data_IF_142783816506
#
_entry.id   IF_142783816506
#
_cell.length_a   1.000
_cell.length_b   1.000
_cell.length_c   1.000
_cell.angle_alpha   90.00
_cell.angle_beta   90.00
_cell.angle_gamma   90.00
#
_symmetry.space_group_name_H-M   'P 1'
#
loop_
_entity.id
_entity.type
_entity.pdbx_description
1 polymer ?
#
# COMPACT_ATOMS: atom_id res chain seq x y z
N UNK A 1 46.06 -33.47 10.93
CA UNK A 1 45.76 -32.35 11.84
C UNK A 1 44.78 -31.16 11.17
N UNK A 2 43.79 -31.40 11.34
CA UNK A 2 42.53 -30.73 10.21
C UNK A 2 42.09 -29.64 11.32
N UNK A 3 42.12 -28.24 10.99
CA UNK A 3 41.89 -27.37 11.93
C UNK A 3 40.15 -27.22 12.54
N UNK A 4 40.15 -27.07 13.56
CA UNK A 4 38.83 -27.23 14.01
C UNK A 4 37.61 -26.50 13.73
N UNK A 5 37.08 -26.52 13.17
CA UNK A 5 36.04 -25.58 13.00
C UNK A 5 35.32 -24.87 14.06
N UNK A 6 35.87 -23.62 13.88
CA UNK A 6 35.43 -22.58 15.35
C UNK A 6 33.66 -22.64 15.22
N UNK A 7 33.02 -23.37 15.88
CA UNK A 7 31.84 -22.72 16.22
C UNK A 7 31.59 -20.99 16.77
N UNK A 8 31.31 -20.66 15.25
CA UNK A 8 31.11 -18.96 15.63
C UNK A 8 29.52 -19.22 16.53
N UNK A 9 29.48 -18.78 17.93
CA UNK A 9 28.37 -18.83 18.68
C UNK A 9 27.53 -17.26 17.91
N UNK A 10 26.20 -17.91 17.38
CA UNK A 10 25.41 -17.06 16.84
C UNK A 10 25.08 -16.03 17.77
N UNK A 11 25.42 -14.66 17.32
CA UNK A 11 25.26 -13.62 18.07
C UNK A 11 23.54 -13.18 18.45
N UNK A 12 23.08 -12.88 19.67
CA UNK A 12 21.82 -13.08 19.88
C UNK A 12 20.93 -12.38 18.78
N UNK A 13 20.23 -13.12 18.12
CA UNK A 13 19.45 -12.55 16.29
C UNK A 13 18.01 -12.76 16.96
N UNK A 14 17.62 -11.17 17.01
CA UNK A 14 15.95 -10.88 17.33
C UNK A 14 15.59 -11.31 15.88
N UNK A 15 14.37 -11.87 16.02
CA UNK A 15 13.37 -11.95 14.82
C UNK A 15 12.36 -10.82 14.98
N UNK A 16 11.77 -10.32 13.76
CA UNK A 16 11.31 -9.20 13.28
C UNK A 16 10.14 -9.52 12.61
N UNK A 17 8.47 -9.54 12.70
CA UNK A 17 8.12 -9.33 11.61
C UNK A 17 6.66 -8.38 11.88
N UNK A 18 6.84 -8.47 10.49
CA UNK A 18 5.71 -7.19 9.85
C UNK A 18 4.63 -7.78 9.32
N UNK A 19 3.30 -7.58 10.28
CA UNK A 19 2.00 -7.99 9.49
C UNK A 19 0.97 -6.92 9.25
N UNK A 20 0.45 -7.16 7.64
CA UNK A 20 -0.73 -5.76 7.48
C UNK A 20 -1.49 -6.55 7.96
N UNK A 21 -2.62 -6.09 8.83
CA UNK A 21 -3.77 -7.01 9.25
C UNK A 21 -5.46 -6.20 8.33
N UNK A 22 -5.26 -5.07 8.07
CA UNK A 22 -6.37 -4.35 7.12
C UNK A 22 -5.88 -2.75 7.00
N UNK A 23 -6.84 -2.36 7.00
CA UNK A 23 -6.88 -0.67 6.53
C UNK A 23 -6.25 -0.02 7.69
N UNK A 24 -7.15 -0.01 8.89
CA UNK A 24 -6.41 0.27 10.28
C UNK A 24 -6.52 -0.37 11.25
N UNK A 25 -5.76 0.21 11.87
CA UNK A 25 -6.02 -1.12 13.56
C UNK A 25 -6.25 0.35 14.63
N UNK A 26 -7.21 -0.02 15.37
CA UNK A 26 -7.38 0.83 16.60
C UNK A 26 -6.51 0.38 17.92
N UNK A 27 -5.45 0.93 17.82
CA UNK A 27 -4.98 0.62 19.59
C UNK A 27 -5.33 1.03 20.61
N UNK A 28 -6.18 2.12 20.63
CA UNK A 28 -6.69 3.18 21.97
C UNK A 28 -7.11 1.75 23.37
N UNK A 29 -6.58 2.03 23.88
CA UNK A 29 -7.27 1.18 25.42
C UNK A 29 -6.97 -0.29 25.22
N UNK A 30 -5.77 -0.10 24.47
CA UNK A 30 -4.91 -1.51 24.29
C UNK A 30 -4.54 -2.01 25.26
N UNK A 31 -4.49 -3.10 26.65
CA UNK A 31 -3.84 -3.51 27.53
C UNK A 31 -2.80 -4.89 27.07
N UNK A 32 -2.40 -5.00 26.29
CA UNK A 32 -1.62 -5.89 26.22
C UNK A 32 -0.13 -6.47 26.81
N UNK A 33 0.65 -5.42 27.10
CA UNK A 33 1.91 -5.26 28.14
C UNK A 33 2.25 -3.27 28.83
N UNK A 34 3.61 -3.53 29.18
CA UNK A 34 3.81 -1.92 29.37
C UNK A 34 4.27 -1.28 28.55
N UNK A 35 3.25 -0.41 28.26
CA UNK A 35 3.26 1.37 27.54
C UNK A 35 5.00 1.59 26.84
N UNK A 36 5.39 1.57 26.23
CA UNK A 36 6.82 1.97 25.54
C UNK A 36 7.02 3.19 24.64
N UNK A 37 5.76 3.17 23.86
CA UNK A 37 5.65 4.35 22.80
C UNK A 37 4.34 4.87 22.43
N UNK A 38 3.52 5.74 22.98
CA UNK A 38 2.49 6.02 22.23
C UNK A 38 2.29 6.36 20.78
N UNK A 39 3.22 7.24 20.55
CA UNK A 39 3.68 7.04 18.55
C UNK A 39 4.66 6.80 17.92
N UNK A 40 4.18 5.79 17.49
CA UNK A 40 3.43 4.53 17.33
C UNK A 40 3.19 3.88 18.69
N UNK A 41 1.81 3.16 18.84
CA UNK A 41 1.24 2.56 20.08
C UNK A 41 2.37 1.18 19.88
N UNK A 42 3.29 1.36 20.71
CA UNK A 42 4.17 0.45 21.18
C UNK A 42 4.48 -0.26 22.91
N UNK A 43 4.22 -1.77 22.78
CA UNK A 43 3.75 -2.23 23.93
C UNK A 43 4.75 -3.45 24.34
N UNK A 44 5.79 -3.21 25.78
CA UNK A 44 6.51 -4.81 26.05
C UNK A 44 5.50 -5.60 26.01
N UNK A 45 5.68 -6.83 25.36
CA UNK A 45 4.95 -8.03 25.64
C UNK A 45 6.27 -8.95 26.20
N UNK A 46 6.09 -9.28 27.49
CA UNK A 46 7.46 -10.37 28.20
C UNK A 46 8.50 -9.30 27.82
N UNK A 47 9.68 -10.10 26.56
CA UNK A 47 10.76 -10.01 26.22
C UNK A 47 10.93 -9.07 25.14
N UNK A 48 10.02 -9.32 24.26
CA UNK A 48 8.98 -8.68 23.43
C UNK A 48 8.94 -7.32 23.04
N UNK A 49 8.75 -7.04 22.15
CA UNK A 49 8.40 -5.40 21.55
C UNK A 49 6.84 -5.49 20.36
N UNK A 50 5.94 -5.00 20.38
CA UNK A 50 4.84 -5.27 19.74
C UNK A 50 4.52 -3.47 19.43
N UNK A 51 4.59 -3.15 17.84
CA UNK A 51 4.55 -1.69 17.41
C UNK A 51 3.08 -2.08 17.07
N UNK A 52 2.45 -1.20 16.61
CA UNK A 52 1.02 -1.24 15.98
C UNK A 52 1.01 0.32 15.24
N UNK A 53 0.74 0.49 14.33
CA UNK A 53 0.38 1.34 13.31
C UNK A 53 -0.84 1.76 12.84
N UNK A 54 -1.25 2.62 13.14
CA UNK A 54 -2.94 3.07 12.78
C UNK A 54 -3.49 2.88 11.57
N UNK A 55 -2.18 2.85 10.62
CA UNK A 55 -2.20 2.59 9.26
C UNK A 55 -2.64 1.17 8.46
N UNK A 56 -2.72 0.30 9.59
CA UNK A 56 -3.22 -1.30 10.02
C UNK A 56 -2.04 -2.02 9.76
N UNK A 57 -0.84 -1.81 10.66
CA UNK A 57 0.28 -2.70 10.44
C UNK A 57 0.80 -3.01 11.51
N UNK A 58 1.23 -3.99 12.43
CA UNK A 58 1.80 -4.57 13.18
C UNK A 58 3.07 -5.11 12.84
N UNK A 59 4.22 -4.62 14.02
CA UNK A 59 5.13 -5.29 13.77
C UNK A 59 5.56 -5.70 14.98
N UNK A 60 6.11 -6.77 15.05
CA UNK A 60 6.16 -8.07 16.47
C UNK A 60 7.90 -8.29 16.44
N UNK A 61 8.46 -8.04 17.04
CA UNK A 61 10.00 -8.07 17.89
C UNK A 61 9.98 -8.83 18.94
N UNK A 62 10.68 -9.89 18.30
CA UNK A 62 11.19 -11.08 19.58
C UNK A 62 10.39 -11.88 20.38
N UNK A 63 8.87 -11.67 19.90
CA UNK A 63 8.11 -12.60 20.51
C UNK A 63 7.99 -13.99 20.06
N UNK A 64 7.76 -14.99 20.85
CA UNK A 64 7.18 -16.30 20.64
C UNK A 64 6.29 -16.17 19.87
N UNK A 65 6.03 -17.30 18.78
CA UNK A 65 5.31 -17.53 18.07
C UNK A 65 3.64 -17.69 18.61
N UNK A 66 3.60 -18.32 20.01
CA UNK A 66 2.43 -18.17 20.68
C UNK A 66 2.14 -17.19 20.81
N UNK A 67 2.96 -16.31 21.81
CA UNK A 67 2.26 -14.72 21.90
C UNK A 67 1.94 -14.35 20.50
N UNK A 68 2.98 -14.29 19.90
CA UNK A 68 2.14 -13.36 18.74
C UNK A 68 0.80 -13.89 17.82
N UNK A 69 0.91 -15.32 18.25
CA UNK A 69 -0.81 -15.61 17.77
C UNK A 69 -1.50 -14.93 18.85
N UNK A 70 -1.66 -14.70 19.88
CA UNK A 70 -2.54 -14.47 21.24
C UNK A 70 -2.35 -12.70 20.90
N UNK A 71 -1.28 -12.53 20.57
CA UNK A 71 -1.63 -10.80 19.96
C UNK A 71 -2.03 -10.34 18.89
N UNK A 72 -1.89 -11.35 17.92
CA UNK A 72 -2.73 -10.95 16.32
C UNK A 72 -4.20 -11.37 16.32
N UNK A 73 -4.60 -12.44 17.44
CA UNK A 73 -5.54 -12.33 17.66
C UNK A 73 -6.73 -11.26 18.79
N UNK A 74 -6.02 -10.54 19.72
CA UNK A 74 -6.50 -9.52 19.88
C UNK A 74 -6.77 -8.50 19.38
N UNK A 75 -6.21 -8.50 17.89
CA UNK A 75 -5.81 -6.88 17.39
C UNK A 75 -7.14 -6.98 16.48
N UNK A 76 -7.81 -8.77 15.82
CA UNK A 76 -8.91 -9.02 15.09
C UNK A 76 -9.88 -7.94 15.64
N UNK A 77 -10.58 -7.94 16.33
CA UNK A 77 -12.02 -7.20 16.23
C UNK A 77 -11.70 -5.46 16.52
N UNK A 78 -10.16 -4.90 16.90
CA UNK A 78 -10.09 -3.85 16.34
C UNK A 78 -9.58 -3.37 14.79
N UNK A 79 -9.28 -4.10 14.22
CA UNK A 79 -8.80 -4.12 12.72
C UNK A 79 -9.95 -3.74 11.83
N UNK A 80 -9.93 -2.49 10.95
CA UNK A 80 -11.21 -2.44 9.98
C UNK A 80 -10.32 -2.64 8.56
N UNK A 81 -10.98 -3.11 7.87
CA UNK A 81 -11.41 -3.07 7.04
C UNK A 81 -9.77 -4.88 6.30
N UNK A 82 -10.22 -5.72 7.69
CA UNK A 82 -8.88 -6.37 7.32
C UNK A 82 -9.21 -7.37 5.98
N UNK A 83 -7.54 -8.12 6.25
CA UNK A 83 -7.22 -8.54 4.91
C UNK A 83 -7.50 -10.01 5.39
N UNK A 84 -7.04 -10.75 4.35
CA UNK A 84 -6.71 -12.40 4.21
C UNK A 84 -6.63 -12.49 2.68
N UNK A 85 -5.52 -13.32 2.43
CA UNK A 85 -4.22 -13.62 3.66
C UNK A 85 -3.86 -12.15 3.80
N UNK A 86 -2.80 -11.72 5.11
CA UNK A 86 -2.45 -10.77 5.37
C UNK A 86 -1.08 -10.25 4.48
N UNK A 87 -0.78 -9.08 4.41
CA UNK A 87 0.44 -8.50 4.32
C UNK A 87 1.75 -9.25 5.03
N UNK A 88 2.72 -9.79 4.71
CA UNK A 88 3.53 -10.21 5.79
C UNK A 88 5.07 -10.17 5.51
N UNK A 89 6.18 -9.74 6.11
CA UNK A 89 7.56 -9.13 5.84
C UNK A 89 8.29 -9.46 7.11
N UNK A 90 9.45 -10.61 6.86
CA UNK A 90 10.42 -10.98 7.97
C UNK A 90 12.07 -10.55 8.16
N UNK A 91 12.30 -9.80 9.28
CA UNK A 91 13.63 -9.58 8.79
C UNK A 91 14.31 -9.78 10.27
N UNK A 92 15.70 -10.00 10.56
CA UNK A 92 16.57 -10.36 11.62
C UNK A 92 16.76 -9.02 12.10
N UNK A 93 16.58 -8.65 13.41
CA UNK A 93 17.78 -8.07 14.04
C UNK A 93 19.47 -8.73 14.77
N UNK A 94 20.30 -8.37 14.62
CA UNK A 94 21.83 -8.56 15.57
C UNK A 94 22.71 -7.22 16.01
N UNK A 95 23.31 -7.99 17.11
CA UNK A 95 24.15 -6.79 17.77
C UNK A 95 24.95 -7.16 17.24
N UNK A 96 25.77 -5.58 16.66
CA UNK A 96 26.73 -5.27 15.96
C UNK A 96 28.29 -5.84 16.78
N UNK A 97 28.90 -6.09 15.91
CA UNK A 97 30.36 -6.43 16.78
C UNK A 97 31.71 -5.45 16.87
N UNK A 98 31.12 -4.27 16.24
CA UNK A 98 31.44 -2.88 16.09
C UNK A 98 30.19 -1.72 16.73
N UNK A 99 30.18 -1.02 17.53
CA UNK A 99 29.05 -0.06 17.87
C UNK A 99 29.15 1.30 17.19
N UNK A 100 30.53 1.57 16.31
CA UNK A 100 30.42 2.24 15.39
C UNK A 100 29.58 2.27 13.69
N UNK A 101 29.58 0.68 13.43
CA UNK A 101 29.31 -0.15 12.33
C UNK A 101 27.73 -0.15 12.32
N UNK A 102 27.06 -0.01 12.95
CA UNK A 102 25.73 0.26 12.28
C UNK A 102 25.26 -0.27 10.78
N UNK A 103 25.41 -1.25 10.14
CA UNK A 103 24.95 -2.08 8.95
C UNK A 103 23.83 -2.63 8.86
N UNK A 104 23.37 -2.71 7.52
CA UNK A 104 22.09 -3.20 6.85
C UNK A 104 22.67 -3.82 5.86
N UNK A 105 22.58 -5.00 5.81
CA UNK A 105 23.04 -5.74 4.71
C UNK A 105 21.94 -6.21 3.97
N UNK A 106 22.57 -5.94 2.54
CA UNK A 106 21.27 -6.27 1.40
C UNK A 106 20.84 -7.85 1.56
N UNK A 107 19.35 -8.00 2.24
CA UNK A 107 19.27 -9.30 2.17
C UNK A 107 19.32 -9.91 3.28
N UNK A 108 20.41 -9.70 4.42
CA UNK A 108 20.80 -10.06 5.69
C UNK A 108 20.08 -9.18 6.54
N UNK A 109 20.74 -9.18 8.02
CA UNK A 109 20.19 -8.92 9.38
C UNK A 109 20.24 -7.83 9.55
N UNK A 110 19.69 -7.14 10.09
CA UNK A 110 19.77 -5.44 10.43
C UNK A 110 20.77 -5.37 11.67
N UNK A 111 22.20 -5.11 11.46
CA UNK A 111 22.90 -4.80 12.81
C UNK A 111 22.80 -3.31 13.32
N UNK A 112 22.56 -3.70 14.78
CA UNK A 112 22.49 -2.36 15.05
C UNK A 112 23.51 -2.49 16.40
N UNK A 113 23.45 -1.51 16.93
CA UNK A 113 24.64 -1.30 18.21
C UNK A 113 24.19 -1.48 19.48
N UNK A 114 22.93 -1.38 20.05
CA UNK A 114 22.04 -1.85 20.86
C UNK A 114 20.59 -2.02 20.47
N UNK A 115 19.84 -3.16 21.17
CA UNK A 115 18.97 -3.49 20.96
C UNK A 115 17.59 -2.20 22.30
N UNK A 116 18.04 -1.22 21.97
CA UNK A 116 16.93 -0.16 22.63
C UNK A 116 16.02 -0.04 21.98
N UNK A 117 14.79 0.43 22.96
CA UNK A 117 13.47 0.91 22.51
C UNK A 117 13.60 1.56 20.91
N UNK A 118 14.22 2.98 20.76
CA UNK A 118 13.80 3.76 19.92
C UNK A 118 14.78 2.70 18.81
N UNK A 119 15.89 2.35 19.12
CA UNK A 119 16.31 1.64 17.90
C UNK A 119 15.62 0.87 17.33
N UNK A 120 14.61 -0.12 17.97
CA UNK A 120 13.48 -1.33 17.64
C UNK A 120 12.01 -0.66 17.04
N UNK A 121 12.32 0.61 17.46
CA UNK A 121 11.12 1.62 17.00
C UNK A 121 11.18 1.62 15.77
N UNK A 122 12.61 2.50 15.12
CA UNK A 122 13.08 3.03 14.04
C UNK A 122 12.83 1.60 12.64
N UNK A 123 13.42 0.26 13.21
CA UNK A 123 13.13 -0.59 12.68
C UNK A 123 11.76 -1.00 12.41
N UNK A 124 10.89 -0.93 13.45
CA UNK A 124 9.79 -1.25 13.53
C UNK A 124 8.88 -0.08 12.19
N UNK A 125 9.29 1.10 12.23
CA UNK A 125 9.05 1.98 11.06
C UNK A 125 9.20 1.56 9.28
N UNK A 126 10.41 1.45 9.77
CA UNK A 126 11.16 1.13 8.04
C UNK A 126 10.39 -0.47 7.77
N UNK A 127 10.40 -1.23 8.32
CA UNK A 127 9.15 -2.52 7.86
C UNK A 127 7.54 -2.03 7.69
N UNK A 128 7.14 -1.43 9.37
CA UNK A 128 5.75 -0.76 8.58
C UNK A 128 5.48 -0.48 7.39
N UNK A 129 6.45 0.41 7.27
CA UNK A 129 5.96 1.40 5.59
C UNK A 129 6.76 -0.02 4.56
N UNK A 130 7.73 -0.51 4.58
CA UNK A 130 7.98 -1.61 3.63
C UNK A 130 6.77 -2.17 3.03
N UNK A 131 6.10 -3.28 4.21
CA UNK A 131 4.50 -3.84 4.01
C UNK A 131 3.72 -3.36 3.23
N UNK A 132 3.55 -1.88 4.41
CA UNK A 132 2.79 -1.24 3.20
C UNK A 132 2.51 -0.67 2.07
N UNK A 133 3.61 -0.88 1.50
CA UNK A 133 4.00 -0.04 0.08
C UNK A 133 4.12 -1.36 -0.82
N UNK A 134 4.16 -2.88 -0.22
CA UNK A 134 4.38 -3.92 -0.80
C UNK A 134 2.65 -4.59 -0.92
N UNK A 135 1.91 -3.90 -0.14
CA UNK A 135 0.48 -4.17 -0.52
C UNK A 135 -0.15 -3.13 -1.55
N UNK A 136 0.41 -2.31 -1.56
CA UNK A 136 -0.14 -0.76 -2.13
C UNK A 136 -0.01 -1.01 -3.66
N UNK A 137 1.52 -1.41 -3.91
CA UNK A 137 2.42 -1.98 -5.15
C UNK A 137 0.95 -2.92 -5.44
N UNK A 138 1.01 -3.95 -5.04
CA UNK A 138 0.38 -4.88 -5.46
C UNK A 138 -0.84 -4.80 -6.13
N UNK A 139 -1.71 -4.32 -5.23
CA UNK A 139 -3.16 -3.17 -5.29
C UNK A 139 -3.04 -2.53 -6.69
N UNK A 140 -2.09 -1.79 -7.29
CA UNK A 140 -2.22 -0.68 -8.32
C UNK A 140 -1.67 -1.88 -9.84
N UNK A 141 -0.76 -3.01 -9.47
CA UNK A 141 -0.30 -3.93 -10.11
C UNK A 141 -1.86 -4.45 -10.45
N UNK A 142 -2.84 -4.94 -10.07
CA UNK A 142 -3.97 -5.55 -9.84
C UNK A 142 -4.91 -4.54 -10.62
N UNK A 143 -4.31 -3.25 -10.65
CA UNK A 143 -5.24 -2.28 -11.80
C UNK A 143 -5.03 -2.35 -13.09
N UNK A 144 -3.61 -2.39 -12.85
CA UNK A 144 -2.92 -2.48 -14.45
C UNK A 144 -3.85 -3.78 -15.07
N UNK A 145 -3.41 -4.89 -14.56
CA UNK A 145 -4.34 -6.31 -15.18
C UNK A 145 -5.25 -5.97 -15.85
N UNK A 146 -6.51 -5.04 -15.03
CA UNK A 146 -7.39 -4.72 -15.66
C UNK A 146 -7.59 -3.63 -17.05
N UNK A 147 -6.36 -2.52 -16.67
CA UNK A 147 -6.16 -1.73 -17.81
C UNK A 147 -5.64 -2.37 -19.51
N UNK A 148 -4.93 -3.13 -19.46
CA UNK A 148 -4.06 -3.63 -20.40
C UNK A 148 -4.67 -4.40 -21.56
N UNK A 149 -5.90 -5.28 -20.95
CA UNK A 149 -6.70 -5.61 -22.17
C UNK A 149 -7.87 -4.64 -22.73
N UNK A 150 -8.42 -3.79 -21.96
CA UNK A 150 -9.02 -2.34 -22.72
C UNK A 150 -8.00 -2.00 -23.18
N UNK A 151 -6.66 -1.96 -22.77
CA UNK A 151 -5.66 -0.74 -23.90
C UNK A 151 -5.63 -1.41 -24.94
N UNK A 152 -5.48 -3.04 -25.14
CA UNK A 152 -5.56 -3.95 -26.24
C UNK A 152 -6.18 -3.76 -27.04
N UNK A 153 -7.77 -3.99 -26.53
CA UNK A 153 -8.69 -4.07 -27.55
C UNK A 153 -9.27 -2.71 -28.01
N UNK A 154 -8.88 -1.72 -27.56
CA UNK A 154 -8.84 -0.38 -28.18
C UNK A 154 -7.89 -0.09 -29.60
N UNK A 155 -6.48 -0.65 -29.38
CA UNK A 155 -5.38 -0.42 -30.25
C UNK A 155 -6.20 -1.52 -31.28
N UNK A 156 -6.69 -2.80 -31.59
CA UNK A 156 -6.93 -4.08 -32.48
C UNK A 156 -8.13 -3.29 -33.10
N UNK A 157 -9.41 -2.62 -32.34
CA UNK A 157 -10.66 -2.68 -32.83
C UNK A 157 -11.08 -1.31 -33.16
N UNK A 158 -10.34 -0.53 -32.85
CA UNK A 158 -11.00 1.11 -32.69
C UNK A 158 -11.69 0.91 -32.07
N UNK A 159 -12.62 0.02 -30.73
CA UNK A 159 -14.11 0.38 -30.37
C UNK A 159 -13.51 0.37 -28.72
N UNK A 160 -14.42 1.31 -28.47
CA UNK A 160 -14.09 1.00 -26.64
C UNK A 160 -15.22 -0.25 -26.15
N UNK A 161 -14.54 -0.90 -25.33
CA UNK A 161 -15.38 -1.85 -24.80
C UNK A 161 -16.80 -1.89 -24.32
N UNK A 162 -17.47 -2.77 -24.62
CA UNK A 162 -18.93 -2.91 -24.77
C UNK A 162 -19.95 -2.46 -23.48
N UNK A 163 -18.67 -2.38 -22.04
CA UNK A 163 -19.27 -2.54 -20.52
C UNK A 163 -18.41 -1.07 -20.06
N UNK A 164 -19.66 -0.12 -20.49
CA UNK A 164 -18.92 1.38 -19.27
C UNK A 164 -19.06 0.77 -17.57
N UNK A 165 -19.74 -0.16 -17.25
CA UNK A 165 -19.35 -1.10 -15.81
C UNK A 165 -17.94 -1.33 -15.60
N UNK A 166 -17.16 -1.74 -16.17
CA UNK A 166 -15.56 -2.38 -16.07
C UNK A 166 -14.82 -0.77 -16.15
N UNK A 167 -15.35 0.43 -16.84
CA UNK A 167 -14.21 1.44 -17.10
C UNK A 167 -15.01 2.32 -15.12
N UNK A 168 -16.11 2.54 -14.81
CA UNK A 168 -16.53 2.77 -13.84
C UNK A 168 -16.00 2.13 -12.46
N UNK A 169 -15.97 0.67 -12.88
CA UNK A 169 -15.16 -0.15 -11.86
C UNK A 169 -13.46 0.06 -11.56
N UNK A 170 -12.77 0.41 -12.67
CA UNK A 170 -11.69 1.39 -12.82
C UNK A 170 -11.31 2.17 -12.36
N UNK A 171 -12.35 3.32 -13.04
CA UNK A 171 -12.26 4.71 -11.94
C UNK A 171 -12.43 4.36 -10.13
N UNK A 172 -13.56 3.47 -9.94
CA UNK A 172 -13.62 3.27 -8.87
C UNK A 172 -12.24 2.70 -7.83
N UNK A 173 -11.79 1.98 -8.55
CA UNK A 173 -10.45 1.01 -7.79
C UNK A 173 -9.39 2.20 -7.45
N UNK A 174 -9.25 2.62 -8.75
CA UNK A 174 -7.99 4.17 -9.11
C UNK A 174 -8.31 4.61 -7.64
N UNK A 175 -9.66 5.32 -7.88
CA UNK A 175 -10.26 6.57 -6.79
C UNK A 175 -9.91 5.95 -5.19
N UNK A 176 -10.21 4.62 -5.13
CA UNK A 176 -10.28 4.26 -3.20
C UNK A 176 -8.54 3.67 -3.48
N UNK A 177 -7.64 3.80 -4.36
CA UNK A 177 -6.39 3.62 -3.98
C UNK A 177 -5.56 4.69 -3.82
N UNK A 178 -6.28 5.88 -4.55
CA UNK A 178 -5.35 7.82 -4.64
C UNK A 178 -5.99 8.03 -3.30
N UNK A 179 -7.14 7.70 -2.70
CA UNK A 179 -7.98 8.30 -1.50
C UNK A 179 -6.97 7.57 -0.54
N UNK A 180 -6.85 6.23 -0.22
CA UNK A 180 -5.92 5.31 0.27
C UNK A 180 -4.47 6.17 0.57
N UNK A 181 -3.86 5.71 -0.16
CA UNK A 181 -2.70 6.64 -0.50
C UNK A 181 -2.53 8.07 0.03
N UNK A 182 -2.94 9.30 -0.42
CA UNK A 182 -3.07 10.52 0.53
C UNK A 182 -3.55 10.29 1.49
N UNK A 183 -4.83 9.39 1.87
CA UNK A 183 -4.96 8.96 3.22
C UNK A 183 -3.90 9.11 4.49
N UNK A 184 -2.98 8.13 4.29
CA UNK A 184 -1.37 7.46 4.92
C UNK A 184 -0.20 8.49 4.69
N UNK A 185 -0.72 9.78 5.14
CA UNK A 185 0.61 11.05 5.26
C UNK A 185 1.67 10.32 6.79
N UNK A 186 1.00 9.58 7.31
CA UNK A 186 1.91 9.06 8.56
C UNK A 186 3.51 7.90 7.89
N UNK A 187 3.18 7.54 6.20
CA UNK A 187 4.19 6.66 5.27
C UNK A 187 5.39 7.57 5.05
N UNK A 188 5.34 8.95 4.59
CA UNK A 188 6.34 10.14 4.31
C UNK A 188 6.89 10.53 5.53
N UNK A 189 6.11 10.81 6.83
CA UNK A 189 6.64 11.08 8.21
C UNK A 189 7.87 10.58 8.24
N UNK A 190 9.37 11.75 9.00
CA UNK A 190 10.43 11.07 9.51
C UNK A 190 9.45 10.64 11.12
N UNK A 191 9.98 9.17 11.87
CA UNK A 191 9.84 9.29 12.63
C UNK A 191 9.69 10.08 13.76
N UNK A 192 9.12 10.19 14.98
CA UNK A 192 8.57 11.25 16.35
C UNK A 192 10.26 10.88 16.86
N UNK A 193 10.43 10.28 16.96
CA UNK A 193 12.01 9.90 17.85
C UNK A 193 12.82 10.16 17.62
N UNK A 194 13.03 10.72 16.50
CA UNK A 194 14.03 11.14 15.52
C UNK A 194 14.38 12.96 15.92
N UNK A 195 12.74 13.80 16.23
CA UNK A 195 13.06 14.45 16.81
C UNK A 195 13.70 15.16 18.15
N UNK A 196 13.75 14.29 18.60
CA UNK A 196 14.19 14.03 20.10
C UNK A 196 15.90 13.10 20.34
N UNK A 197 16.15 12.23 19.20
CA UNK A 197 17.31 11.83 18.96
C UNK A 197 17.49 11.94 17.85
N UNK A 198 18.42 13.14 17.21
CA UNK A 198 19.37 12.96 16.36
C UNK A 198 19.86 12.32 15.58
N UNK A 199 21.00 11.71 16.53
CA UNK A 199 21.97 10.80 16.70
C UNK A 199 21.50 9.29 15.86
N UNK A 200 20.14 8.92 15.86
CA UNK A 200 19.54 7.82 14.92
C UNK A 200 19.19 8.25 13.49
N UNK A 201 19.45 9.53 13.15
CA UNK A 201 18.92 9.85 11.52
C UNK A 201 20.09 9.01 10.81
N UNK A 202 20.90 8.57 10.77
CA UNK A 202 21.89 7.76 10.03
C UNK A 202 21.43 6.40 10.07
N UNK A 203 21.10 5.43 11.34
CA UNK A 203 20.51 4.56 10.69
C UNK A 203 18.91 4.51 10.32
N UNK A 204 17.97 5.29 10.24
CA UNK A 204 17.04 5.46 9.86
C UNK A 204 17.03 5.91 8.51
N UNK A 205 18.15 6.25 8.01
CA UNK A 205 18.32 6.82 6.70
C UNK A 205 19.33 5.58 5.85
N UNK A 206 19.59 4.45 6.49
CA UNK A 206 20.03 3.75 5.98
C UNK A 206 19.27 2.38 5.85
N UNK A 207 18.17 2.09 6.85
CA UNK A 207 16.70 1.53 7.05
C UNK A 207 16.02 2.51 5.22
N UNK A 208 15.77 3.38 5.11
CA UNK A 208 14.98 4.36 4.18
C UNK A 208 15.47 3.92 2.88
N UNK A 209 16.94 3.74 2.71
CA UNK A 209 17.37 3.59 2.03
C UNK A 209 17.29 1.91 1.66
N UNK A 210 18.06 0.93 2.31
CA UNK A 210 18.21 -0.79 2.23
C UNK A 210 16.43 -0.87 1.62
N UNK A 211 15.47 -0.74 2.48
CA UNK A 211 13.95 -0.93 1.66
C UNK A 211 13.37 0.19 0.54
N UNK A 212 14.29 0.81 0.32
CA UNK A 212 13.61 1.46 -1.14
C UNK A 212 12.63 2.29 -0.41
N UNK A 213 12.65 2.86 0.10
CA UNK A 213 10.66 3.43 0.87
C UNK A 213 10.44 4.96 0.15
N UNK A 214 11.59 5.71 -0.04
CA UNK A 214 11.26 6.46 -0.97
C UNK A 214 11.13 6.30 -2.23
N UNK A 215 12.21 5.59 -3.27
CA UNK A 215 11.83 5.33 -4.70
C UNK A 215 10.81 4.35 -5.08
N UNK A 216 10.70 3.61 -4.34
CA UNK A 216 9.31 2.65 -3.76
C UNK A 216 7.53 3.50 -3.69
N UNK A 217 7.62 4.39 -3.29
CA UNK A 217 6.83 5.29 -2.86
C UNK A 217 6.65 6.46 -3.80
N UNK A 218 7.66 6.52 -4.81
CA UNK A 218 7.80 7.97 -6.10
C UNK A 218 7.56 6.78 -7.40
N UNK A 219 7.50 5.44 -7.60
CA UNK A 219 7.17 4.74 -8.51
C UNK A 219 5.85 4.27 -8.28
N UNK A 220 5.21 4.11 -6.97
CA UNK A 220 3.94 4.02 -6.51
C UNK A 220 3.13 5.15 -7.31
N UNK A 221 3.40 6.40 -6.48
CA UNK A 221 2.71 7.67 -7.18
C UNK A 221 3.01 8.07 -8.68
N UNK A 222 4.06 7.70 -9.67
CA UNK A 222 4.12 7.56 -10.89
C UNK A 222 3.28 6.97 -11.29
N UNK A 223 2.90 5.80 -11.34
CA UNK A 223 2.41 4.35 -11.59
C UNK A 223 0.55 4.62 -11.50
N UNK A 224 0.38 5.29 -10.03
CA UNK A 224 -0.94 6.00 -9.72
C UNK A 224 -1.29 7.28 -10.81
N UNK A 225 -0.32 8.33 -11.30
CA UNK A 225 -0.94 9.01 -11.72
C UNK A 225 -1.40 7.98 -13.33
N UNK A 226 -0.55 7.74 -13.43
CA UNK A 226 -0.95 7.11 -15.35
C UNK A 226 -2.52 6.45 -14.91
N UNK A 227 -2.47 5.63 -13.90
CA UNK A 227 -3.83 5.48 -13.78
C UNK A 227 -5.07 6.25 -13.97
N UNK A 228 -4.94 6.78 -13.12
CA UNK A 228 -5.81 8.49 -13.21
C UNK A 228 -6.00 8.96 -14.88
N UNK A 229 -5.30 9.17 -15.39
CA UNK A 229 -4.91 9.76 -16.58
C UNK A 229 -5.56 8.76 -17.92
N UNK A 230 -5.02 7.78 -17.42
CA UNK A 230 -5.93 6.59 -18.24
C UNK A 230 -7.33 6.24 -18.26
N UNK A 231 -7.92 6.42 -16.81
CA UNK A 231 -8.89 6.57 -16.72
C UNK A 231 -9.64 7.53 -16.85
N UNK A 232 -9.18 8.81 -17.13
CA UNK A 232 -9.66 10.00 -17.40
C UNK A 232 -10.40 10.17 -18.95
N UNK A 233 -8.75 9.77 -19.60
CA UNK A 233 -9.11 9.85 -20.83
C UNK A 233 -9.95 8.97 -21.64
N UNK A 234 -10.55 7.45 -20.95
CA UNK A 234 -11.67 6.93 -20.73
C UNK A 234 -12.88 7.55 -20.64
N UNK A 235 -12.95 7.88 -19.79
CA UNK A 235 -14.50 8.71 -19.00
C UNK A 235 -14.81 9.74 -20.85
N UNK A 236 -13.68 10.55 -20.75
CA UNK A 236 -13.90 11.69 -21.88
C UNK A 236 -14.22 11.01 -23.25
N UNK A 237 -13.72 9.68 -23.49
CA UNK A 237 -14.23 9.00 -24.61
C UNK A 237 -15.61 8.46 -24.47
N UNK A 238 -16.16 7.84 -23.47
CA UNK A 238 -17.02 7.43 -23.44
C UNK A 238 -18.48 8.31 -23.75
N UNK A 239 -17.99 10.14 -22.69
CA UNK A 239 -18.97 10.75 -22.87
C UNK A 239 -18.90 11.69 -24.13
N UNK A 240 -18.48 11.75 -24.99
CA UNK A 240 -17.75 12.18 -26.84
C UNK A 240 -18.62 11.15 -27.29
N UNK A 241 -18.75 9.63 -27.18
CA UNK A 241 -19.95 8.56 -27.72
C UNK A 241 -21.44 9.11 -27.08
N UNK A 242 -21.71 9.67 -26.09
CA UNK A 242 -23.16 10.15 -25.86
C UNK A 242 -23.29 11.31 -26.26
N UNK A 243 -22.92 11.97 -26.28
CA UNK A 243 -22.85 13.28 -27.17
C UNK A 243 -23.40 12.92 -28.85
N UNK A 244 -22.91 12.20 -29.32
CA UNK A 244 -23.28 12.00 -30.78
C UNK A 244 -24.40 11.29 -30.94
N UNK A 245 -24.55 10.68 -30.08
CA UNK A 245 -25.92 9.42 -30.22
C UNK A 245 -27.10 10.45 -29.72
N UNK A 246 -26.74 11.30 -29.26
CA UNK A 246 -28.12 12.40 -28.91
C UNK A 246 -27.70 13.53 -30.21
N UNK A 247 -26.63 13.90 -30.92
CA UNK A 247 -26.81 14.48 -32.08
C UNK A 247 -27.35 13.46 -33.20
N UNK A 248 -26.93 12.11 -33.43
CA UNK A 248 -27.89 11.20 -34.50
C UNK A 248 -29.17 11.52 -34.28
N UNK A 249 -29.91 10.94 -32.80
CA UNK A 249 -31.21 11.15 -31.90
C UNK A 249 -32.31 12.58 -32.20
N UNK A 250 -31.57 13.71 -32.46
CA UNK A 250 -32.25 14.89 -32.78
C UNK A 250 -32.38 15.18 -34.63
N UNK A 251 -31.05 14.55 -35.07
CA UNK A 251 -31.08 14.48 -36.31
C UNK A 251 -32.26 13.73 -37.03
N UNK A 252 -32.58 12.16 -36.30
CA UNK A 252 -33.36 11.51 -37.22
C UNK A 252 -35.14 11.78 -36.68
N UNK A 253 -34.97 12.86 -35.31
CA UNK A 253 -36.49 12.97 -35.17
C UNK A 253 -36.60 14.29 -36.18
N UNK A 254 -36.01 15.34 -36.57
CA UNK A 254 -35.95 16.51 -37.23
C UNK A 254 -36.42 15.45 -39.39
N UNK A 255 -35.58 14.65 -39.19
CA UNK A 255 -35.60 14.27 -40.63
C UNK A 255 -37.38 13.56 -40.50
N UNK A 256 -37.50 12.31 -39.50
CA UNK A 256 -39.24 12.22 -39.35
C UNK A 256 -40.18 13.54 -39.52
N UNK A 257 -39.88 14.53 -38.68
CA UNK A 257 -41.24 15.48 -38.75
C UNK A 257 -41.02 16.38 -40.46
N UNK A 258 -40.09 16.12 -40.88
CA UNK A 258 -39.84 16.75 -42.38
C UNK A 258 -40.53 15.70 -43.17
N UNK A 259 -40.20 14.01 -43.32
CA UNK A 259 -40.98 13.46 -43.66
C UNK A 259 -42.43 13.50 -43.91
N UNK A 260 -42.69 13.18 -42.38
CA UNK A 260 -44.58 13.46 -41.86
C UNK A 260 -45.22 14.79 -42.99
N UNK A 261 -44.38 15.93 -42.65
CA UNK A 261 -44.73 17.42 -43.36
C UNK A 261 -44.63 16.89 -44.46
N UNK A 262 -44.36 16.42 -45.44
CA UNK A 262 -44.15 15.79 -46.80
C UNK A 262 -45.02 15.32 -47.64
N UNK A 263 -45.46 14.25 -46.69
CA UNK A 263 -46.70 13.24 -46.72
C UNK A 263 -47.91 13.76 -45.99
N UNK A 264 -48.08 14.78 -45.53
CA UNK A 264 -49.13 15.94 -45.31
C UNK A 264 -49.52 16.95 -46.61
N UNK A 265 -48.35 17.23 -46.88
CA UNK A 265 -48.40 18.22 -48.35
C UNK A 265 -49.17 17.38 -49.20
N UNK A 266 -48.16 15.95 -49.57
CA UNK A 266 -48.62 15.02 -50.72
C UNK A 266 -49.92 14.38 -50.81
N UNK A 267 -50.41 14.26 -49.58
CA UNK A 267 -52.11 13.30 -48.92
C UNK A 267 -53.03 14.69 -49.52
N UNK A 268 -52.62 15.92 -48.88
CA UNK A 268 -54.20 16.78 -49.10
C UNK A 268 -53.92 17.63 -50.35
N UNK A 269 -52.81 17.17 -51.60
CA UNK A 269 -53.56 17.74 -52.44
C UNK A 269 -54.42 16.84 -54.26
N UNK A 270 -54.63 15.89 -52.97
CA UNK A 270 -55.78 15.21 -53.68
C UNK A 270 -57.01 15.07 -52.97
#
# INVERSE_FOLDING_TARGET
>A
MAPASVKQDAAPALRIRALMLGDRINASGLEIGTLVSSAPAAFRVHTGLAVIFRYGVVVLIGLLPSEEKILIDSLKPRVIGAFSPYEEETAQAQLCNDENAEAIQPGGPICLAKFSDDRLLLVADALAKSTSLARDERRVAAVFDVIEPFARELAERGRTPRRRKGILQLIGNALLVQQRVAGRVAIAEKPDVLWEKPELDRLYSRLEDEYELKERLDTLERKLTAVSETANALTDIIDTQRSLRLEVAVVVLIVIEVAIGCFQIWSGTH
#
